data_IF_725184088350
#
_entry.id   IF_725184088350
#
_cell.length_a   1.000
_cell.length_b   1.000
_cell.length_c   1.000
_cell.angle_alpha   90.00
_cell.angle_beta   90.00
_cell.angle_gamma   90.00
#
_symmetry.space_group_name_H-M   'P 1'
#
loop_
_entity.id
_entity.type
_entity.pdbx_description
1 polymer ?
#
# COMPACT_ATOMS: atom_id res chain seq x y z
N UNK A 1 29.69 27.89 22.58
CA UNK A 1 29.00 27.46 21.37
C UNK A 1 27.87 26.75 21.53
N UNK A 2 26.92 26.34 21.24
CA UNK A 2 25.51 25.21 21.07
C UNK A 2 25.86 24.17 20.26
N UNK A 3 25.35 23.00 20.75
CA UNK A 3 25.60 21.93 19.97
C UNK A 3 24.94 21.92 18.89
N UNK A 4 25.30 21.40 17.51
CA UNK A 4 24.86 21.46 16.58
C UNK A 4 24.00 20.23 16.02
N UNK A 5 22.69 20.10 15.97
CA UNK A 5 21.76 18.85 16.17
C UNK A 5 22.19 18.67 14.59
N UNK A 6 23.26 17.42 14.69
CA UNK A 6 23.27 16.66 13.90
C UNK A 6 21.89 16.23 13.38
N UNK A 7 20.76 16.74 11.82
CA UNK A 7 19.78 16.42 11.58
C UNK A 7 20.72 14.72 10.36
N UNK A 8 20.58 13.85 10.89
CA UNK A 8 21.50 12.80 10.14
C UNK A 8 19.71 12.15 9.33
N UNK A 9 20.27 12.33 8.34
CA UNK A 9 19.18 11.70 7.28
C UNK A 9 19.21 10.54 7.04
N UNK A 10 18.38 9.73 7.31
CA UNK A 10 17.73 8.53 6.72
C UNK A 10 18.10 7.98 5.25
N UNK A 11 18.31 6.94 4.88
CA UNK A 11 18.22 6.76 3.14
C UNK A 11 17.20 6.12 2.62
N UNK A 12 16.50 6.83 1.77
CA UNK A 12 15.33 6.08 1.41
C UNK A 12 15.59 4.86 1.09
N UNK A 13 14.29 4.04 1.51
CA UNK A 13 14.20 2.70 1.39
C UNK A 13 14.33 1.62 0.33
N UNK A 14 14.07 2.60 -0.92
CA UNK A 14 14.08 1.81 -1.95
C UNK A 14 15.85 1.81 -2.41
N UNK A 15 16.97 2.30 -2.01
CA UNK A 15 18.57 1.80 -2.07
C UNK A 15 18.76 1.17 -1.34
N UNK A 16 18.22 0.22 -0.42
CA UNK A 16 18.60 -0.73 0.58
C UNK A 16 18.26 -2.21 -0.29
N UNK A 17 17.84 -1.82 -1.28
CA UNK A 17 17.74 -3.21 -2.31
C UNK A 17 18.45 -3.29 -3.40
N UNK A 18 19.26 -2.01 -3.49
CA UNK A 18 20.32 -2.19 -4.77
C UNK A 18 21.93 -2.40 -4.41
N UNK A 19 21.78 -2.09 -3.27
CA UNK A 19 23.59 -2.44 -2.53
C UNK A 19 23.33 -3.10 -0.79
N UNK A 20 23.56 -4.40 -1.16
CA UNK A 20 23.07 -4.14 0.66
C UNK A 20 24.63 -4.14 1.15
N UNK A 21 25.39 -4.68 1.19
CA UNK A 21 27.06 -4.46 2.14
C UNK A 21 27.58 -2.96 2.38
N UNK A 22 27.09 -2.00 1.45
CA UNK A 22 27.53 -0.78 1.89
C UNK A 22 26.84 -0.19 2.73
N UNK A 23 25.10 -0.51 3.05
CA UNK A 23 24.38 -0.05 3.62
C UNK A 23 24.58 -0.98 4.75
N UNK A 24 24.97 -2.36 5.13
CA UNK A 24 24.90 -2.83 6.33
C UNK A 24 25.78 -2.29 7.14
N UNK A 25 27.61 -0.97 6.80
CA UNK A 25 28.14 -1.22 7.19
C UNK A 25 27.77 0.42 7.97
N UNK A 26 26.96 1.19 6.72
CA UNK A 26 26.52 2.32 7.16
C UNK A 26 25.35 2.37 8.37
N UNK A 27 24.64 1.36 8.49
CA UNK A 27 24.10 1.11 9.27
C UNK A 27 24.03 0.48 10.50
N UNK A 28 24.89 -0.07 10.76
CA UNK A 28 25.67 -0.33 12.06
C UNK A 28 26.01 0.62 12.76
N UNK A 29 26.74 1.64 12.10
CA UNK A 29 27.28 3.06 13.20
C UNK A 29 26.14 3.62 13.49
N UNK A 30 25.46 3.81 12.61
CA UNK A 30 23.86 4.47 12.99
C UNK A 30 23.32 4.24 13.83
N UNK A 31 22.72 2.76 13.71
CA UNK A 31 22.42 2.67 15.08
C UNK A 31 23.38 2.04 16.46
N UNK A 32 24.53 1.18 16.31
CA UNK A 32 25.52 1.94 17.35
C UNK A 32 25.31 3.13 18.61
N UNK A 33 24.97 4.30 17.54
CA UNK A 33 25.07 5.77 17.88
C UNK A 33 23.64 6.10 18.76
N UNK A 34 22.47 4.86 18.19
CA UNK A 34 20.87 5.63 18.84
C UNK A 34 20.04 4.47 19.88
N UNK A 35 20.09 4.52 20.73
CA UNK A 35 18.88 3.77 21.54
C UNK A 35 17.51 3.33 21.41
N UNK A 36 17.07 4.52 20.30
CA UNK A 36 15.36 3.76 20.19
C UNK A 36 15.00 3.45 19.16
N UNK A 37 16.06 3.23 18.09
CA UNK A 37 15.13 2.62 17.29
C UNK A 37 15.52 0.70 17.43
N UNK A 38 14.47 0.30 17.84
CA UNK A 38 14.93 -1.22 17.58
C UNK A 38 14.95 -2.57 16.86
N UNK A 39 16.02 -2.41 15.64
CA UNK A 39 16.76 -2.64 14.80
C UNK A 39 16.34 -2.47 13.82
N UNK A 40 17.38 -2.13 11.98
CA UNK A 40 17.52 -2.11 10.70
C UNK A 40 15.91 -2.68 10.53
N UNK A 41 15.42 -3.77 11.07
CA UNK A 41 14.27 -4.44 10.42
C UNK A 41 13.01 -3.20 10.65
N UNK A 42 13.36 -3.23 11.77
CA UNK A 42 12.34 -2.32 12.51
C UNK A 42 11.67 -0.89 11.56
N UNK A 43 12.79 -0.21 11.27
CA UNK A 43 13.06 1.14 10.45
C UNK A 43 12.55 0.77 9.29
N UNK A 44 12.59 -0.52 8.44
CA UNK A 44 12.40 -0.96 7.34
C UNK A 44 10.46 -1.43 7.35
N UNK A 45 10.55 -1.92 8.13
CA UNK A 45 9.20 -2.36 8.29
C UNK A 45 7.90 -0.97 8.06
N UNK A 46 8.74 -0.24 9.34
CA UNK A 46 8.29 1.08 9.77
C UNK A 46 7.81 1.53 7.97
N UNK A 47 9.08 2.37 7.20
CA UNK A 47 9.27 2.67 5.91
C UNK A 47 8.17 2.12 4.40
N UNK A 48 8.20 0.67 4.77
CA UNK A 48 7.29 -0.13 3.99
C UNK A 48 5.63 0.10 4.13
N UNK A 49 5.56 0.04 5.49
CA UNK A 49 4.23 0.69 5.84
C UNK A 49 3.62 1.83 5.85
N UNK A 50 5.14 3.21 5.90
CA UNK A 50 4.30 4.15 5.42
C UNK A 50 3.97 4.53 3.76
N UNK A 51 4.75 3.69 3.10
CA UNK A 51 4.67 3.52 1.48
C UNK A 51 3.21 2.60 1.12
N UNK A 52 3.21 2.13 1.84
CA UNK A 52 1.79 1.06 1.38
C UNK A 52 0.58 1.93 2.10
N UNK A 53 0.72 2.76 2.65
CA UNK A 53 -0.25 3.03 3.75
C UNK A 53 -0.48 4.98 2.77
N UNK A 54 0.64 5.50 2.09
CA UNK A 54 0.36 6.40 1.06
C UNK A 54 0.15 6.42 0.00
N UNK A 55 0.23 5.25 -1.17
CA UNK A 55 -0.29 4.71 -1.89
C UNK A 55 -1.40 3.81 -2.04
N UNK A 56 -2.60 4.31 -0.65
CA UNK A 56 -4.00 3.38 -0.47
C UNK A 56 -4.63 4.92 -0.94
N UNK A 57 -5.26 4.14 -2.22
CA UNK A 57 -6.14 4.87 -2.75
C UNK A 57 -7.86 4.66 -2.00
N UNK A 58 -7.96 5.84 -1.82
CA UNK A 58 -9.28 6.01 -0.95
C UNK A 58 -10.62 6.00 -2.28
N UNK A 59 -11.03 4.87 -2.88
CA UNK A 59 -11.83 5.55 -3.80
C UNK A 59 -13.17 4.64 -3.94
N UNK A 60 -14.44 4.77 -4.30
CA UNK A 60 -15.17 3.79 -3.94
C UNK A 60 -15.18 2.71 -5.28
N UNK A 61 -15.55 1.46 -5.01
CA UNK A 61 -15.67 0.49 -5.74
C UNK A 61 -16.66 0.40 -6.45
N UNK A 62 -17.61 0.79 -6.39
CA UNK A 62 -18.88 0.70 -7.24
C UNK A 62 -19.24 2.11 -8.13
N UNK A 63 -18.54 3.21 -8.08
CA UNK A 63 -18.49 4.61 -8.68
C UNK A 63 -17.28 5.42 -9.17
N UNK A 64 -16.00 4.33 -8.47
CA UNK A 64 -14.73 5.53 -8.78
C UNK A 64 -14.14 6.72 -7.96
N UNK A 65 -15.45 7.05 -7.73
CA UNK A 65 -15.26 8.06 -6.40
C UNK A 65 -13.84 8.39 -5.68
N UNK A 66 -12.76 9.19 -6.35
CA UNK A 66 -11.89 9.42 -5.01
C UNK A 66 -12.34 10.31 -3.87
N UNK A 67 -12.11 10.17 -2.25
CA UNK A 67 -12.57 11.27 -1.58
C UNK A 67 -10.87 11.03 -0.10
N UNK A 68 -10.84 12.28 -0.54
CA UNK A 68 -9.70 12.82 0.14
C UNK A 68 -9.51 12.55 2.01
N UNK A 69 -10.85 12.23 2.72
CA UNK A 69 -10.97 11.69 3.72
C UNK A 69 -11.30 9.98 3.33
N UNK A 70 -10.45 9.26 4.32
CA UNK A 70 -11.32 8.05 4.45
C UNK A 70 -12.52 7.60 5.39
N UNK A 71 -12.68 8.20 5.94
CA UNK A 71 -14.24 8.14 7.04
C UNK A 71 -15.18 8.28 6.55
N UNK A 72 -15.17 9.10 4.88
CA UNK A 72 -16.25 9.09 4.24
C UNK A 72 -16.73 7.43 3.42
N UNK A 73 -15.85 6.64 3.24
CA UNK A 73 -16.02 5.85 2.77
C UNK A 73 -16.32 4.51 3.88
N UNK A 74 -17.47 3.67 3.75
CA UNK A 74 -18.04 2.86 4.10
C UNK A 74 -16.92 1.31 3.54
N UNK A 75 -16.32 0.65 4.21
CA UNK A 75 -15.87 -0.91 4.25
C UNK A 75 -16.95 -2.09 4.04
N UNK A 76 -16.43 -2.60 3.13
CA UNK A 76 -17.34 -4.24 3.09
C UNK A 76 -16.78 -4.93 4.33
N UNK A 77 -17.46 -5.22 5.41
CA UNK A 77 -17.30 -6.16 6.13
C UNK A 77 -16.86 -7.50 6.17
N UNK A 78 -17.35 -8.32 5.29
CA UNK A 78 -16.73 -9.48 5.15
C UNK A 78 -15.32 -9.38 4.42
N UNK A 79 -14.99 -8.44 3.70
CA UNK A 79 -13.60 -8.20 3.10
C UNK A 79 -12.54 -8.02 3.83
N UNK A 80 -13.15 -6.82 4.74
CA UNK A 80 -12.16 -6.52 5.89
C UNK A 80 -11.86 -7.39 6.72
N UNK A 81 -12.42 -8.85 7.30
CA UNK A 81 -12.14 -9.87 7.89
C UNK A 81 -10.89 -10.38 7.21
N UNK A 82 -10.40 -10.66 5.81
CA UNK A 82 -9.25 -10.89 5.57
C UNK A 82 -8.56 -9.91 4.81
N UNK A 83 -8.21 -9.15 5.54
CA UNK A 83 -7.69 -7.91 5.50
C UNK A 83 -7.50 -7.04 3.71
N UNK A 84 -8.79 -7.35 3.45
CA UNK A 84 -9.16 -6.57 1.94
C UNK A 84 -9.86 -5.21 1.86
N UNK A 85 -9.15 -4.30 1.17
CA UNK A 85 -9.84 -2.83 1.28
C UNK A 85 -11.14 -2.76 0.17
N UNK A 86 -12.13 -2.39 0.66
CA UNK A 86 -13.62 -2.23 -0.28
C UNK A 86 -14.24 -1.57 0.10
N UNK A 87 -13.93 -0.46 -0.64
CA UNK A 87 -14.79 0.93 -0.12
C UNK A 87 -15.78 1.28 -0.81
N UNK A 88 -16.51 1.63 -0.22
CA UNK A 88 -17.78 2.77 -0.77
C UNK A 88 -18.10 4.01 -0.23
N UNK A 89 -19.13 4.87 -1.24
CA UNK A 89 -19.77 6.19 -0.45
C UNK A 89 -20.34 5.82 -0.50
N UNK A 90 -21.58 4.81 -0.76
CA UNK A 90 -22.67 4.73 -0.35
C UNK A 90 -23.13 3.16 -0.55
N UNK A 91 -24.64 2.93 0.19
CA UNK A 91 -24.70 1.66 0.29
C UNK A 91 -25.41 1.01 -1.09
N UNK A 92 -25.94 2.02 -1.73
CA UNK A 92 -26.09 1.72 -3.27
C UNK A 92 -25.33 1.44 -4.00
N UNK A 93 -24.43 2.19 -3.61
CA UNK A 93 -22.85 1.71 -4.52
C UNK A 93 -22.31 0.34 -4.21
N UNK A 94 -22.67 -0.23 -3.24
CA UNK A 94 -22.01 -1.26 -2.41
C UNK A 94 -23.04 -2.37 -3.19
N UNK A 95 -24.27 -2.30 -3.00
CA UNK A 95 -25.36 -2.88 -3.65
C UNK A 95 -25.07 -2.94 -4.89
N UNK A 96 -25.06 -1.72 -5.81
CA UNK A 96 -24.76 -2.04 -7.67
C UNK A 96 -23.71 -3.11 -7.61
N UNK A 97 -22.66 -2.49 -6.86
CA UNK A 97 -21.46 -3.56 -6.92
C UNK A 97 -21.60 -4.82 -6.74
N UNK A 98 -22.20 -5.22 -5.50
CA UNK A 98 -22.27 -6.54 -5.38
C UNK A 98 -23.21 -7.71 -6.44
N UNK A 99 -24.34 -7.14 -7.45
CA UNK A 99 -24.73 -7.42 -8.31
C UNK A 99 -23.70 -7.45 -9.19
N UNK A 100 -23.05 -7.03 -9.74
CA UNK A 100 -22.15 -6.42 -11.08
C UNK A 100 -20.91 -7.48 -10.75
N UNK A 101 -20.24 -8.18 -9.94
CA UNK A 101 -18.86 -8.26 -9.81
C UNK A 101 -18.52 -8.86 -8.48
N UNK A 102 -18.28 -7.70 -7.34
CA UNK A 102 -18.14 -7.81 -5.56
C UNK A 102 -18.77 -9.46 -5.34
N UNK A 103 -19.97 -9.74 -5.57
CA UNK A 103 -20.67 -11.46 -4.83
C UNK A 103 -19.45 -12.34 -5.40
N UNK A 104 -18.69 -12.56 -6.85
CA UNK A 104 -17.72 -13.72 -6.63
C UNK A 104 -16.84 -13.91 -5.71
N UNK A 105 -16.10 -12.29 -5.20
CA UNK A 105 -14.91 -12.06 -4.65
C UNK A 105 -15.19 -12.04 -2.92
N UNK A 106 -16.53 -11.73 -2.62
CA UNK A 106 -16.66 -11.41 -1.53
C UNK A 106 -15.66 -12.31 -0.50
N UNK A 107 -15.01 -12.01 0.22
CA UNK A 107 -14.90 -13.24 1.85
C UNK A 107 -14.25 -13.83 1.21
N UNK A 108 -13.53 -14.11 -0.29
CA UNK A 108 -12.87 -15.54 -0.69
C UNK A 108 -11.85 -14.50 -0.46
N UNK A 109 -10.75 -15.25 -0.42
CA UNK A 109 -8.93 -14.75 -0.22
C UNK A 109 -8.64 -15.23 -1.72
N UNK A 110 -8.31 -14.74 -2.39
CA UNK A 110 -7.42 -14.17 -3.54
C UNK A 110 -6.36 -14.60 -3.62
N UNK A 111 -6.39 -16.46 -4.06
CA UNK A 111 -5.04 -16.77 -4.45
C UNK A 111 -4.51 -16.98 -5.74
N UNK A 112 -3.90 -17.07 -6.16
CA UNK A 112 -3.06 -17.35 -7.88
C UNK A 112 -4.07 -17.73 -8.61
N UNK A 113 -5.10 -18.94 -8.38
CA UNK A 113 -5.44 -19.76 -8.96
C UNK A 113 -6.84 -19.08 -9.25
N UNK A 114 -7.47 -18.53 -8.26
CA UNK A 114 -8.76 -17.86 -8.05
C UNK A 114 -8.42 -16.35 -8.96
N UNK A 115 -7.50 -16.02 -8.59
CA UNK A 115 -7.34 -14.38 -9.39
C UNK A 115 -7.47 -14.74 -11.25
N UNK A 116 -6.69 -16.03 -11.29
CA UNK A 116 -6.36 -16.42 -12.56
C UNK A 116 -8.01 -16.41 -13.59
N UNK A 117 -8.50 -17.15 -12.61
CA UNK A 117 -10.07 -17.66 -12.99
C UNK A 117 -10.94 -16.45 -13.23
N UNK A 118 -10.69 -15.58 -12.33
CA UNK A 118 -11.77 -14.30 -12.34
C UNK A 118 -11.46 -13.52 -13.13
N UNK A 119 -9.50 -13.77 -14.02
CA UNK A 119 -9.31 -12.96 -15.04
C UNK A 119 -9.86 -13.08 -16.31
N UNK A 120 -10.50 -14.40 -16.25
CA UNK A 120 -11.31 -14.85 -17.54
C UNK A 120 -12.91 -14.40 -18.01
N UNK A 121 -13.28 -14.73 -16.63
CA UNK A 121 -14.78 -14.09 -16.44
C UNK A 121 -14.99 -12.50 -15.88
N UNK A 122 -13.77 -12.00 -15.97
CA UNK A 122 -14.41 -10.31 -15.79
C UNK A 122 -14.30 -9.55 -16.94
N UNK A 123 -15.17 -8.80 -17.74
CA UNK A 123 -14.96 -8.03 -18.96
C UNK A 123 -13.88 -7.30 -18.65
N UNK A 124 -12.41 -7.62 -19.56
CA UNK A 124 -11.79 -6.22 -19.32
C UNK A 124 -12.22 -4.76 -19.88
N UNK A 125 -12.29 -4.56 -18.22
CA UNK A 125 -12.95 -2.61 -18.58
C UNK A 125 -11.30 -1.77 -19.07
N UNK A 126 -11.82 -0.94 -20.01
CA UNK A 126 -10.82 0.02 -20.25
C UNK A 126 -10.02 0.88 -19.08
N UNK A 127 -8.56 -0.06 -18.85
CA UNK A 127 -7.91 0.79 -17.83
C UNK A 127 -8.12 2.33 -17.60
N UNK A 128 -8.23 2.51 -16.22
CA UNK A 128 -7.22 3.87 -16.07
C UNK A 128 -6.09 4.55 -16.13
N UNK A 129 -5.96 4.86 -17.06
CA UNK A 129 -3.85 5.22 -17.60
C UNK A 129 -3.55 6.01 -16.24
N UNK A 130 -3.26 5.14 -15.29
CA UNK A 130 -2.83 6.33 -13.98
C UNK A 130 -1.55 5.11 -13.17
N UNK A 131 -1.00 4.29 -13.88
CA UNK A 131 0.63 3.78 -13.56
C UNK A 131 1.66 4.72 -13.97
N UNK A 132 2.32 5.33 -13.04
CA UNK A 132 3.07 6.89 -13.34
C UNK A 132 4.36 6.12 -13.55
N UNK A 133 5.02 6.28 -14.68
CA UNK A 133 6.52 5.66 -15.17
C UNK A 133 7.16 5.49 -14.17
N UNK A 134 7.55 4.49 -13.99
CA UNK A 134 9.23 4.50 -12.84
C UNK A 134 10.07 5.34 -13.86
N UNK A 135 10.57 6.53 -13.30
CA UNK A 135 11.33 7.31 -13.19
C UNK A 135 12.63 6.82 -13.56
N UNK A 136 13.07 6.31 -14.28
CA UNK A 136 14.43 5.29 -14.15
C UNK A 136 15.44 6.84 -14.61
N UNK A 137 16.18 7.80 -13.84
CA UNK A 137 16.80 8.62 -14.08
C UNK A 137 18.32 7.92 -14.10
N UNK A 138 18.59 7.88 -15.76
CA UNK A 138 20.03 7.63 -15.65
C UNK A 138 20.83 8.46 -15.11
#
# INVERSE_FOLDING_TARGET
MPPVAVTIEFPPCHRAKSSPAQWDADFESLFRRRTILTTAKGYFDACAYKERTANKVNACYGCGKTSEKRDGLKKCAACWKINREVLYCSRECQVANWKAEHKLMCGKPLDFDTAAMLSTIVPKIKSPSGFPPSVVKS
#
